data_IF_677138398116
#
_entry.id   IF_677138398116
#
_cell.length_a   1.000
_cell.length_b   1.000
_cell.length_c   1.000
_cell.angle_alpha   90.00
_cell.angle_beta   90.00
_cell.angle_gamma   90.00
#
_symmetry.space_group_name_H-M   'P 1'
#
loop_
_entity.id
_entity.type
_entity.pdbx_description
1 polymer ?
#
# COMPACT_ATOMS: atom_id res chain seq x y z
N UNK A 1 14.99 -4.93 -17.04
CA UNK A 1 14.79 -5.18 -16.30
C UNK A 1 14.54 -3.54 -15.73
N UNK A 2 13.31 -4.01 -14.32
CA UNK A 2 13.07 -2.12 -14.22
C UNK A 2 14.12 -1.25 -13.77
N UNK A 3 14.97 -1.45 -13.62
CA UNK A 3 16.37 -0.58 -13.43
C UNK A 3 16.81 -0.05 -14.65
N UNK A 4 16.60 -0.40 -15.57
CA UNK A 4 16.53 0.10 -17.33
C UNK A 4 15.81 1.23 -18.09
N UNK A 5 14.67 1.53 -17.09
CA UNK A 5 13.81 2.71 -17.81
C UNK A 5 14.57 4.10 -17.46
N UNK A 6 14.71 4.83 -18.40
CA UNK A 6 15.40 6.02 -18.27
C UNK A 6 14.09 6.96 -17.35
N UNK A 7 13.10 6.86 -17.52
CA UNK A 7 12.04 7.57 -16.72
C UNK A 7 12.16 8.07 -15.42
N UNK A 8 12.68 6.65 -15.27
CA UNK A 8 12.24 6.22 -13.72
C UNK A 8 13.71 7.39 -12.69
N UNK A 9 14.94 8.13 -13.52
CA UNK A 9 15.44 9.13 -12.64
C UNK A 9 14.61 10.75 -13.16
N UNK A 10 13.53 10.51 -13.66
CA UNK A 10 13.27 12.00 -13.77
C UNK A 10 12.02 12.17 -13.41
N UNK A 11 11.37 11.27 -12.78
CA UNK A 11 10.08 11.32 -11.65
C UNK A 11 10.28 10.80 -10.65
N UNK A 12 9.78 10.95 -9.33
CA UNK A 12 9.16 10.50 -8.55
C UNK A 12 8.06 9.69 -8.22
N UNK A 13 7.85 8.56 -7.38
CA UNK A 13 6.76 7.86 -7.21
C UNK A 13 6.38 7.70 -5.78
N UNK A 14 4.80 7.89 -5.66
CA UNK A 14 4.06 7.60 -4.61
C UNK A 14 3.09 6.27 -4.70
N UNK A 15 2.81 5.86 -3.96
CA UNK A 15 1.67 4.70 -3.90
C UNK A 15 0.33 4.79 -2.44
N UNK A 16 -0.61 4.41 -3.27
CA UNK A 16 -1.81 4.30 -2.21
C UNK A 16 -2.94 3.40 -2.05
N UNK A 17 -3.01 2.40 -1.64
CA UNK A 17 -4.18 1.45 -2.31
C UNK A 17 -5.58 2.13 -2.53
N UNK A 18 -6.20 1.53 -2.87
CA UNK A 18 -7.83 1.55 -3.43
C UNK A 18 -8.20 0.15 -2.85
N UNK A 19 -9.55 0.76 -1.52
CA UNK A 19 -9.87 0.23 -0.41
C UNK A 19 -11.66 0.00 -0.81
N UNK A 20 -11.89 -1.27 -1.22
CA UNK A 20 -13.55 -1.44 -0.86
C UNK A 20 -14.19 -1.22 0.38
N UNK A 21 -15.54 -1.39 -0.06
CA UNK A 21 -16.51 -1.72 1.47
C UNK A 21 -16.42 -2.83 1.95
N UNK A 22 -15.63 -3.55 1.55
CA UNK A 22 -15.09 -5.38 2.40
C UNK A 22 -14.18 -5.17 3.19
N UNK A 23 -13.17 -3.74 2.77
CA UNK A 23 -12.11 -3.83 3.49
C UNK A 23 -10.31 -4.49 2.50
N UNK A 24 -11.02 -5.06 1.33
CA UNK A 24 -10.33 -5.33 0.65
C UNK A 24 -9.47 -4.23 -0.15
N UNK A 25 -8.03 -4.60 -0.44
CA UNK A 25 -7.40 -3.27 -1.06
C UNK A 25 -6.96 -4.01 -2.83
N UNK A 26 -8.51 -3.57 -4.09
CA UNK A 26 -8.66 -3.58 -5.18
C UNK A 26 -7.74 -3.20 -6.13
N UNK A 27 -7.21 -1.90 -6.23
CA UNK A 27 -6.20 -1.69 -6.92
C UNK A 27 -5.17 -0.65 -6.15
N UNK A 28 -4.06 -0.45 -6.79
CA UNK A 28 -2.90 0.75 -5.82
C UNK A 28 -2.92 1.70 -7.09
N UNK A 29 -3.25 2.74 -6.16
CA UNK A 29 -2.58 4.14 -7.36
C UNK A 29 -1.38 4.54 -7.26
N UNK A 30 -0.53 5.07 -8.46
CA UNK A 30 0.47 5.28 -8.57
C UNK A 30 0.40 6.63 -8.73
N UNK A 31 1.48 7.14 -8.22
CA UNK A 31 1.10 8.56 -8.44
C UNK A 31 2.19 9.36 -9.17
N UNK A 32 2.74 9.74 -9.76
CA UNK A 32 3.91 10.32 -10.92
C UNK A 32 3.97 11.63 -10.66
N UNK A 33 5.55 11.77 -9.81
CA UNK A 33 5.82 13.62 -9.69
C UNK A 33 6.69 13.56 -11.32
N UNK A 34 6.81 14.76 -12.15
CA UNK A 34 8.02 15.06 -12.63
C UNK A 34 8.93 15.72 -10.99
N UNK A 35 10.11 15.48 -11.82
CA UNK A 35 11.26 15.59 -10.92
C UNK A 35 11.70 17.60 -11.32
N UNK A 36 11.19 17.38 -12.20
CA UNK A 36 11.48 18.85 -12.87
C UNK A 36 10.55 19.32 -13.68
N UNK A 37 10.05 20.78 -13.50
CA UNK A 37 9.15 20.90 -14.13
C UNK A 37 9.65 21.51 -15.51
N UNK A 38 8.33 21.31 -16.40
CA UNK A 38 8.33 20.99 -18.16
C UNK A 38 9.42 20.15 -18.83
N UNK A 39 10.01 19.54 -17.96
CA UNK A 39 10.98 18.34 -18.43
C UNK A 39 9.70 17.49 -19.48
N UNK A 40 10.39 17.28 -20.30
CA UNK A 40 9.31 16.50 -21.72
C UNK A 40 9.77 14.93 -20.67
N UNK A 41 8.63 14.30 -20.55
CA UNK A 41 8.40 13.03 -19.83
C UNK A 41 7.88 11.57 -21.13
N UNK A 42 8.62 10.68 -21.27
CA UNK A 42 8.32 9.89 -22.53
C UNK A 42 7.26 9.23 -21.65
N UNK A 43 5.78 9.14 -22.13
CA UNK A 43 5.01 8.34 -21.61
C UNK A 43 5.00 6.84 -21.93
N UNK A 44 5.61 6.50 -23.57
CA UNK A 44 5.82 4.61 -23.47
C UNK A 44 6.75 4.38 -22.67
N UNK A 45 7.75 5.20 -22.20
CA UNK A 45 8.90 4.18 -21.20
C UNK A 45 8.39 4.29 -19.57
N UNK A 46 7.60 5.20 -19.43
CA UNK A 46 6.32 5.10 -18.13
C UNK A 46 5.47 3.81 -18.27
N UNK A 47 4.73 3.64 -18.89
CA UNK A 47 3.74 2.18 -19.44
C UNK A 47 4.76 1.07 -19.55
N UNK A 48 5.98 1.06 -20.34
CA UNK A 48 7.03 -0.26 -20.25
C UNK A 48 7.06 -0.03 -18.71
N UNK A 49 7.65 0.45 -18.08
CA UNK A 49 7.85 0.33 -16.56
C UNK A 49 7.02 0.29 -15.45
N UNK A 50 5.68 0.54 -16.17
CA UNK A 50 4.21 0.17 -15.62
C UNK A 50 3.88 -1.29 -15.51
N UNK A 51 4.09 -1.65 -16.59
CA UNK A 51 4.36 -3.05 -17.31
C UNK A 51 4.91 -4.11 -16.37
N UNK A 52 5.98 -4.13 -16.50
CA UNK A 52 7.05 -4.78 -15.42
C UNK A 52 6.06 -5.21 -14.07
N UNK A 53 5.26 -4.36 -13.27
CA UNK A 53 4.95 -4.86 -12.21
C UNK A 53 3.16 -5.26 -12.24
N UNK A 54 2.57 -4.42 -13.51
CA UNK A 54 1.11 -4.90 -13.95
C UNK A 54 1.25 -5.24 -15.59
N UNK A 55 1.45 -6.51 -15.70
CA UNK A 55 1.57 -7.39 -17.42
C UNK A 55 0.14 -7.27 -17.95
N UNK A 56 0.31 -7.26 -18.82
CA UNK A 56 -1.13 -8.08 -19.54
C UNK A 56 -1.45 -9.32 -18.90
N UNK A 57 -2.27 -9.27 -18.79
CA UNK A 57 -3.10 -11.05 -17.96
C UNK A 57 -2.98 -11.17 -16.83
N UNK A 58 -1.97 -10.53 -16.21
CA UNK A 58 -2.59 -10.31 -14.75
C UNK A 58 -3.41 -10.19 -13.75
N UNK A 59 -3.53 -10.22 -12.56
CA UNK A 59 -4.60 -10.04 -11.85
C UNK A 59 -5.03 -8.60 -10.84
N UNK A 60 -3.51 -7.88 -11.19
CA UNK A 60 -3.69 -6.74 -10.45
C UNK A 60 -4.34 -5.40 -11.53
N UNK A 61 -5.03 -4.59 -10.70
CA UNK A 61 -4.89 -3.24 -11.41
C UNK A 61 -4.36 -1.95 -10.76
N UNK A 62 -4.12 -0.72 -11.53
CA UNK A 62 -2.89 0.30 -11.77
C UNK A 62 -3.75 1.61 -11.83
N UNK A 63 -4.02 2.35 -11.28
CA UNK A 63 -4.76 4.05 -11.14
C UNK A 63 -3.36 4.42 -11.31
N UNK A 64 -3.28 5.12 -12.34
CA UNK A 64 -2.24 6.21 -12.85
C UNK A 64 -2.97 8.03 -12.45
N UNK A 65 -2.20 8.39 -11.36
CA UNK A 65 -1.96 10.00 -11.05
C UNK A 65 -1.06 10.35 -11.47
N UNK A 66 -1.18 11.24 -12.71
CA UNK A 66 0.24 11.77 -13.30
C UNK A 66 -0.03 13.40 -12.99
N UNK A 67 1.06 14.39 -12.45
CA UNK A 67 0.93 15.40 -11.93
C UNK A 67 1.28 16.42 -13.15
N UNK A 68 2.21 15.80 -14.25
CA UNK A 68 2.69 16.57 -15.15
C UNK A 68 1.89 16.14 -16.05
N UNK A 69 0.94 17.21 -17.24
CA UNK A 69 -0.29 17.79 -17.77
C UNK A 69 0.83 17.06 -19.39
N UNK A 70 1.87 17.25 -19.34
CA UNK A 70 2.40 16.64 -21.02
C UNK A 70 2.33 15.04 -20.88
N UNK A 71 2.91 14.53 -19.67
CA UNK A 71 2.74 13.34 -19.65
C UNK A 71 1.31 12.96 -19.78
N UNK A 72 0.54 13.39 -19.18
CA UNK A 72 -1.00 12.59 -19.17
C UNK A 72 -1.57 13.11 -20.76
N UNK A 73 -1.18 14.04 -21.42
CA UNK A 73 -1.19 13.86 -22.68
C UNK A 73 -0.77 12.86 -23.22
N UNK A 74 0.49 12.85 -23.31
CA UNK A 74 1.47 11.64 -23.83
C UNK A 74 0.79 10.51 -23.57
N UNK A 75 -0.08 9.87 -22.10
CA UNK A 75 -0.83 8.64 -21.94
C UNK A 75 -1.42 8.43 -22.57
N UNK A 76 -2.35 9.88 -22.74
CA UNK A 76 -4.10 9.58 -23.11
C UNK A 76 -3.99 9.22 -25.05
N UNK A 77 -2.55 9.58 -25.61
CA UNK A 77 -2.14 9.61 -26.95
C UNK A 77 -1.65 7.68 -27.05
N UNK A 78 -0.84 7.00 -25.76
CA UNK A 78 -0.29 6.13 -26.01
C UNK A 78 -0.87 5.01 -25.85
N UNK A 79 -2.19 4.62 -25.84
CA UNK A 79 -3.47 3.81 -25.68
C UNK A 79 -2.84 2.86 -24.67
N UNK A 80 -2.93 3.08 -23.83
CA UNK A 80 -2.39 2.04 -22.16
C UNK A 80 -3.10 0.65 -22.50
N UNK A 81 -2.80 -0.39 -21.79
CA UNK A 81 -3.32 -1.84 -21.67
C UNK A 81 -4.83 -1.18 -20.45
N UNK A 82 -5.84 -1.96 -20.81
CA UNK A 82 -7.15 -1.84 -20.05
C UNK A 82 -7.46 -1.81 -18.57
N UNK A 83 -6.37 -2.87 -18.01
CA UNK A 83 -6.17 -3.06 -16.76
C UNK A 83 -5.65 -1.78 -15.97
N UNK A 84 -4.81 -0.86 -16.26
CA UNK A 84 -4.11 0.64 -16.19
C UNK A 84 -5.08 1.78 -16.56
N UNK A 85 -5.88 2.28 -15.34
CA UNK A 85 -6.52 2.89 -15.21
C UNK A 85 -6.05 4.45 -15.47
N UNK A 86 -6.49 5.44 -16.14
CA UNK A 86 -5.62 6.94 -16.09
C UNK A 86 -6.52 7.81 -14.93
N UNK A 87 -6.05 8.72 -14.80
CA UNK A 87 -6.58 10.06 -14.10
C UNK A 87 -6.72 10.99 -14.58
N UNK A 88 -8.15 11.74 -14.87
CA UNK A 88 -8.39 12.76 -15.61
C UNK A 88 -8.55 13.85 -14.72
N UNK A 89 -7.89 15.04 -14.45
CA UNK A 89 -8.48 15.83 -13.57
C UNK A 89 -9.48 16.44 -14.61
N UNK A 90 -10.66 16.88 -13.50
CA UNK A 90 -12.17 17.67 -13.93
C UNK A 90 -11.82 19.02 -14.86
N UNK A 91 -10.94 19.81 -14.71
CA UNK A 91 -10.73 20.63 -15.62
C UNK A 91 -10.20 20.16 -17.47
N UNK A 92 -9.85 19.27 -17.72
CA UNK A 92 -9.28 18.82 -18.40
C UNK A 92 -10.01 17.83 -19.20
N UNK A 93 -11.03 17.12 -18.70
CA UNK A 93 -12.62 16.27 -18.99
C UNK A 93 -13.58 16.98 -19.62
N UNK A 94 -13.45 18.36 -18.61
CA UNK A 94 -14.34 19.75 -19.43
C UNK A 94 -13.94 20.23 -20.61
N UNK A 95 -12.75 20.26 -21.00
CA UNK A 95 -12.15 20.58 -21.92
C UNK A 95 -12.85 20.16 -23.24
N UNK A 96 -12.86 20.76 -24.55
CA UNK A 96 -13.41 20.45 -25.73
C UNK A 96 -11.76 19.97 -26.43
N UNK A 97 -10.40 19.89 -26.05
CA UNK A 97 -9.79 19.54 -27.01
C UNK A 97 -9.41 18.22 -26.25
N UNK A 98 -9.58 17.58 -25.34
CA UNK A 98 -9.22 16.39 -24.86
C UNK A 98 -10.59 15.41 -24.99
N UNK A 99 -11.82 16.17 -25.79
CA UNK A 99 -12.89 14.86 -25.85
C UNK A 99 -12.70 13.74 -26.82
N UNK A 100 -12.09 13.99 -27.77
CA UNK A 100 -11.34 12.75 -28.83
C UNK A 100 -10.48 11.90 -28.31
N UNK A 101 -9.29 12.27 -27.52
CA UNK A 101 -8.68 11.85 -27.07
C UNK A 101 -9.07 10.78 -25.91
N UNK A 102 -10.03 11.37 -24.88
CA UNK A 102 -10.98 10.67 -23.73
C UNK A 102 -12.05 9.13 -24.68
N UNK A 103 -12.55 10.13 -25.63
CA UNK A 103 -13.35 9.15 -26.69
C UNK A 103 -13.11 7.74 -27.28
N UNK A 104 -11.85 7.80 -27.87
CA UNK A 104 -10.80 6.89 -28.84
C UNK A 104 -9.98 6.18 -27.46
N UNK A 105 -10.25 6.30 -26.23
CA UNK A 105 -9.29 5.38 -25.07
C UNK A 105 -10.52 4.92 -24.62
N UNK A 106 -11.67 5.37 -24.14
CA UNK A 106 -12.78 4.56 -24.03
C UNK A 106 -13.20 3.56 -25.23
N UNK A 107 -13.48 4.22 -26.67
CA UNK A 107 -13.44 3.10 -27.84
C UNK A 107 -12.75 1.66 -27.33
N UNK A 108 -11.52 2.06 -27.03
CA UNK A 108 -10.19 1.03 -27.06
C UNK A 108 -10.64 -0.01 -25.95
N UNK A 109 -11.19 0.31 -24.92
CA UNK A 109 -11.65 -0.48 -23.70
C UNK A 109 -11.04 0.04 -22.42
N UNK A 110 -10.07 0.91 -22.90
CA UNK A 110 -9.85 1.68 -21.73
C UNK A 110 -10.68 2.56 -20.81
N UNK A 111 -10.61 2.34 -18.97
CA UNK A 111 -11.83 3.09 -18.34
C UNK A 111 -10.64 4.22 -17.65
N UNK A 112 -11.19 5.34 -18.00
CA UNK A 112 -11.06 6.34 -17.17
C UNK A 112 -11.15 6.72 -15.49
N UNK A 113 -10.53 7.40 -14.67
CA UNK A 113 -10.94 8.19 -13.38
C UNK A 113 -11.15 9.53 -13.94
N UNK A 114 -12.57 10.16 -13.08
CA UNK A 114 -12.37 11.50 -13.34
C UNK A 114 -12.09 12.42 -12.04
N UNK A 115 -10.91 12.89 -11.66
CA UNK A 115 -10.31 13.35 -10.45
C UNK A 115 -11.02 15.19 -10.23
N UNK A 116 -11.29 15.00 -9.53
CA UNK A 116 -11.79 15.96 -8.78
C UNK A 116 -13.34 16.21 -9.03
N UNK A 117 -13.83 17.40 -8.70
CA UNK A 117 -14.71 17.92 -9.02
C UNK A 117 -15.19 18.91 -10.02
N UNK A 118 -15.90 18.51 -11.37
CA UNK A 118 -16.21 19.40 -12.62
C UNK A 118 -16.75 20.59 -11.98
N UNK A 119 -16.10 22.04 -12.56
CA UNK A 119 -16.78 23.39 -12.22
C UNK A 119 -17.50 23.88 -13.60
N UNK A 120 -17.68 23.14 -14.57
CA UNK A 120 -18.25 23.24 -15.99
C UNK A 120 -19.28 21.46 -15.61
N UNK A 121 -19.55 22.03 -16.43
CA UNK A 121 -20.78 20.61 -16.75
C UNK A 121 -19.79 19.64 -17.88
N UNK A 122 -19.93 18.07 -17.50
CA UNK A 122 -19.08 17.43 -18.33
C UNK A 122 -19.57 17.16 -19.92
N UNK A 123 -19.31 17.14 -21.18
CA UNK A 123 -19.44 17.05 -22.42
C UNK A 123 -20.35 15.62 -22.12
N UNK A 124 -21.21 15.21 -22.71
CA UNK A 124 -22.20 13.74 -22.93
C UNK A 124 -21.59 12.54 -23.18
N UNK A 125 -20.84 13.34 -24.39
CA UNK A 125 -19.90 12.09 -24.94
C UNK A 125 -18.44 11.48 -24.10
N UNK A 126 -17.89 12.23 -23.17
CA UNK A 126 -17.21 11.91 -22.09
C UNK A 126 -17.54 11.13 -21.43
N UNK A 127 -19.00 11.23 -20.54
CA UNK A 127 -18.96 10.79 -19.31
C UNK A 127 -19.26 8.79 -19.66
N UNK A 128 -19.50 8.22 -20.76
CA UNK A 128 -19.44 6.64 -20.35
C UNK A 128 -18.00 6.49 -19.59
N UNK A 129 -16.94 7.05 -20.48
CA UNK A 129 -15.84 6.73 -20.44
C UNK A 129 -15.12 6.89 -18.66
N UNK A 130 -16.08 7.42 -17.55
CA UNK A 130 -15.63 7.35 -16.20
C UNK A 130 -16.34 6.34 -15.57
N UNK A 131 -15.47 5.63 -14.81
CA UNK A 131 -16.41 4.45 -14.06
C UNK A 131 -16.38 5.13 -12.81
N UNK A 132 -15.74 5.66 -12.11
CA UNK A 132 -15.57 6.67 -10.69
C UNK A 132 -15.37 7.88 -11.26
N UNK A 133 -15.62 8.67 -10.41
CA UNK A 133 -15.71 9.79 -9.94
C UNK A 133 -14.28 10.32 -8.52
N UNK A 134 -12.96 10.63 -8.23
CA UNK A 134 -12.30 10.86 -6.99
C UNK A 134 -12.82 12.03 -6.47
N UNK A 135 -12.91 12.09 -5.43
CA UNK A 135 -13.48 13.26 -4.79
C UNK A 135 -12.62 13.53 -3.71
N UNK A 136 -11.59 14.32 -3.41
CA UNK A 136 -11.29 14.50 -1.90
C UNK A 136 -11.97 14.74 -0.50
N UNK A 137 -11.70 14.36 0.65
CA UNK A 137 -12.69 14.17 1.59
C UNK A 137 -12.47 15.90 2.45
N UNK A 138 -11.80 16.52 1.55
CA UNK A 138 -12.10 17.98 1.85
C UNK A 138 -12.94 18.57 1.38
N UNK A 139 -13.23 18.25 -0.32
CA UNK A 139 -14.04 18.94 -1.25
C UNK A 139 -15.45 18.50 -1.08
N UNK A 140 -15.67 17.14 -0.12
CA UNK A 140 -16.93 16.33 -0.18
C UNK A 140 -17.79 17.22 0.82
N UNK A 141 -18.72 17.88 -0.05
CA UNK A 141 -19.93 18.40 0.15
C UNK A 141 -21.18 17.70 1.09
N UNK A 142 -21.08 16.64 0.92
CA UNK A 142 -21.38 15.62 1.91
C UNK A 142 -21.29 16.03 3.36
N UNK A 143 -20.26 15.81 3.36
CA UNK A 143 -19.67 16.67 5.22
C UNK A 143 -20.61 17.44 5.56
N UNK A 144 -21.28 18.49 5.19
CA UNK A 144 -22.67 19.35 5.52
C UNK A 144 -23.54 19.05 5.76
N UNK A 145 -23.81 17.61 5.41
CA UNK A 145 -25.32 16.95 5.34
C UNK A 145 -25.37 16.15 6.40
N UNK A 146 -25.30 16.71 7.31
CA UNK A 146 -25.68 15.50 8.52
C UNK A 146 -27.00 15.05 8.39
N UNK A 147 -27.81 14.16 8.35
CA UNK A 147 -29.41 13.30 8.03
C UNK A 147 -29.91 14.22 9.18
N UNK A 148 -30.14 15.75 8.65
CA UNK A 148 -31.28 15.97 9.20
C UNK A 148 -32.62 15.33 8.40
N UNK A 149 -33.62 14.98 9.36
CA UNK A 149 -34.66 14.26 8.43
C UNK A 149 -35.88 14.56 7.79
N UNK A 150 -35.01 15.46 6.95
CA UNK A 150 -35.59 16.01 5.70
C UNK A 150 -34.90 16.06 4.38
N UNK A 151 -35.11 14.73 3.57
CA UNK A 151 -34.42 14.82 1.92
C UNK A 151 -34.62 16.09 1.64
N UNK A 152 -33.59 16.73 1.52
CA UNK A 152 -32.74 18.06 0.35
C UNK A 152 -33.14 16.65 -0.88
N UNK A 153 -34.43 16.71 -1.31
CA UNK A 153 -34.55 16.64 -2.99
C UNK A 153 -33.90 17.19 -3.77
N UNK A 154 -32.29 16.21 -4.13
CA UNK A 154 -31.79 16.96 -5.55
C UNK A 154 -32.56 17.70 -6.45
N UNK A 155 -31.91 19.54 -6.38
CA UNK A 155 -32.82 19.51 -7.85
C UNK A 155 -32.82 18.72 -9.14
N UNK A 156 -34.27 18.61 -8.94
CA UNK A 156 -34.68 18.15 -10.85
C UNK A 156 -32.97 16.92 -11.36
N UNK A 157 -33.87 15.86 -11.29
CA UNK A 157 -33.21 14.63 -12.00
C UNK A 157 -32.20 14.44 -12.86
N UNK A 158 -31.02 14.82 -12.11
CA UNK A 158 -29.98 14.16 -12.96
C UNK A 158 -29.39 12.61 -12.18
N UNK A 159 -30.22 11.87 -12.39
CA UNK A 159 -29.61 10.54 -12.01
C UNK A 159 -27.89 10.15 -11.96
N UNK A 160 -27.27 10.64 -10.99
CA UNK A 160 -26.00 10.27 -10.38
C UNK A 160 -25.24 8.47 -11.51
N UNK A 161 -24.49 8.77 -12.73
CA UNK A 161 -24.14 7.53 -13.02
C UNK A 161 -22.98 7.21 -12.90
N UNK A 162 -22.01 8.15 -12.88
CA UNK A 162 -21.01 7.87 -12.10
C UNK A 162 -20.58 7.19 -10.25
N UNK A 163 -20.27 6.17 -9.64
CA UNK A 163 -20.00 5.97 -8.75
C UNK A 163 -18.56 6.76 -8.39
N UNK A 164 -18.45 7.20 -6.74
CA UNK A 164 -17.58 7.87 -6.89
C UNK A 164 -16.45 7.25 -5.66
N UNK A 165 -15.67 7.72 -5.65
CA UNK A 165 -14.55 7.36 -4.75
C UNK A 165 -13.86 8.88 -3.79
N UNK A 166 -13.29 7.97 -2.20
CA UNK A 166 -13.20 8.77 -1.68
C UNK A 166 -11.34 9.33 -1.51
N UNK A 167 -10.90 10.41 -1.76
CA UNK A 167 -9.75 10.41 -1.61
C UNK A 167 -9.30 11.47 -0.21
N UNK A 168 -7.84 11.09 0.13
CA UNK A 168 -7.50 11.61 1.22
C UNK A 168 -7.77 10.73 2.69
N UNK A 169 -8.27 9.61 2.53
CA UNK A 169 -8.58 8.68 3.53
C UNK A 169 -7.27 8.19 4.57
N UNK A 170 -6.81 9.14 5.87
CA UNK A 170 -5.68 8.39 6.29
C UNK A 170 -6.19 7.67 7.85
N UNK A 171 -7.35 7.09 8.05
CA UNK A 171 -7.62 6.95 9.39
C UNK A 171 -9.07 6.01 8.99
N UNK A 172 -8.91 4.89 9.67
CA UNK A 172 -10.26 3.77 9.58
C UNK A 172 -11.42 4.73 9.72
N UNK A 173 -11.52 5.98 10.79
CA UNK A 173 -13.09 6.67 11.04
C UNK A 173 -13.63 7.19 9.51
N UNK A 174 -12.62 7.84 8.95
CA UNK A 174 -12.53 8.50 7.87
C UNK A 174 -13.30 7.41 6.68
N UNK A 175 -12.25 6.64 6.65
CA UNK A 175 -13.17 5.17 5.32
C UNK A 175 -14.23 4.97 6.16
N UNK A 176 -14.47 4.58 7.36
CA UNK A 176 -15.83 4.27 7.53
C UNK A 176 -17.43 5.10 6.94
N UNK A 177 -16.68 6.22 7.78
CA UNK A 177 -17.43 7.70 7.24
C UNK A 177 -17.62 8.02 5.58
N UNK A 178 -16.65 7.43 5.06
CA UNK A 178 -16.57 7.43 3.71
C UNK A 178 -18.02 6.71 3.06
N UNK A 179 -17.71 5.09 3.19
CA UNK A 179 -18.30 4.13 3.17
C UNK A 179 -19.93 4.30 3.35
N UNK A 180 -20.43 4.83 4.62
CA UNK A 180 -21.87 5.47 5.00
C UNK A 180 -22.75 6.51 4.44
N UNK A 181 -21.59 7.04 3.82
CA UNK A 181 -21.90 8.19 2.34
C UNK A 181 -22.10 7.93 1.40
N UNK A 182 -22.00 6.20 0.90
CA UNK A 182 -22.23 5.78 -0.22
C UNK A 182 -20.65 5.34 -1.08
N UNK A 183 -19.38 6.09 -0.67
CA UNK A 183 -18.36 5.62 -1.53
C UNK A 183 -18.46 4.47 -1.82
N UNK A 184 -18.00 4.15 -3.22
CA UNK A 184 -17.99 2.42 -3.74
C UNK A 184 -16.72 2.11 -3.36
N UNK A 185 -15.63 3.06 -3.07
CA UNK A 185 -14.02 2.62 -2.39
C UNK A 185 -13.34 3.89 -2.04
N UNK A 186 -11.99 3.59 -1.30
CA UNK A 186 -11.96 4.68 -0.28
C UNK A 186 -10.12 4.84 -1.48
N UNK A 187 -9.60 5.43 -1.38
CA UNK A 187 -8.23 5.98 -1.67
C UNK A 187 -7.44 7.08 -0.52
N UNK A 188 -6.11 5.98 -0.28
CA UNK A 188 -5.25 6.27 1.17
C UNK A 188 -4.89 5.50 2.22
N UNK A 189 -4.20 5.58 3.30
CA UNK A 189 -3.83 4.75 3.89
C UNK A 189 -4.23 5.09 5.15
N UNK A 190 -5.28 4.28 5.62
CA UNK A 190 -6.10 4.14 7.30
C UNK A 190 -5.09 3.78 8.01
N UNK A 191 -4.01 4.51 8.59
CA UNK A 191 -3.08 3.84 9.36
C UNK A 191 -2.60 4.57 10.12
N UNK A 192 -3.67 5.78 10.62
CA UNK A 192 -3.08 6.96 11.43
C UNK A 192 -4.33 7.23 12.39
N UNK A 193 -4.90 6.57 12.66
CA UNK A 193 -5.91 6.74 13.92
C UNK A 193 -4.87 6.63 15.08
N UNK A 194 -5.19 7.95 15.34
CA UNK A 194 -4.85 8.12 17.27
C UNK A 194 -5.24 7.25 17.99
N UNK A 195 -3.97 6.46 19.10
CA UNK A 195 -3.79 5.38 19.79
C UNK A 195 -4.17 6.28 21.42
N UNK A 196 -4.95 6.12 21.93
CA UNK A 196 -6.00 6.80 22.88
C UNK A 196 -5.06 5.66 23.86
N UNK A 197 -4.29 6.81 24.97
CA UNK A 197 -3.96 6.14 26.56
C UNK A 197 -5.23 5.38 27.02
N UNK A 198 -5.23 4.41 27.13
CA UNK A 198 -6.06 3.01 28.05
C UNK A 198 -7.31 2.82 27.41
N UNK A 199 -6.94 2.42 26.26
CA UNK A 199 -7.79 1.79 25.60
C UNK A 199 -7.84 0.15 25.50
N UNK A 200 -8.96 -0.23 25.50
CA UNK A 200 -9.25 -1.64 25.90
C UNK A 200 -8.23 -2.45 24.81
N UNK A 201 -7.20 -3.47 25.84
CA UNK A 201 -6.19 -4.56 24.71
C UNK A 201 -7.39 -4.93 23.64
N UNK A 202 -6.57 -5.04 22.64
CA UNK A 202 -7.15 -5.77 21.19
C UNK A 202 -6.75 -7.47 21.76
N UNK A 203 -8.27 -7.79 22.48
CA UNK A 203 -8.31 -9.52 22.47
C UNK A 203 -7.75 -10.35 21.50
N UNK A 204 -6.60 -10.59 21.02
CA UNK A 204 -5.96 -11.04 19.76
C UNK A 204 -5.06 -12.08 20.31
N UNK A 205 -5.70 -13.13 20.89
CA UNK A 205 -4.71 -14.03 21.23
C UNK A 205 -3.36 -14.88 20.59
N UNK A 206 -3.79 -14.88 19.28
CA UNK A 206 -3.00 -15.08 17.66
C UNK A 206 -2.04 -14.06 17.66
N UNK A 207 -2.29 -13.15 17.87
CA UNK A 207 -0.99 -11.93 17.50
C UNK A 207 -0.13 -12.02 18.77
N UNK A 208 -0.42 -12.11 20.17
CA UNK A 208 0.21 -12.21 20.96
C UNK A 208 0.85 -13.42 21.06
N UNK A 209 0.71 -14.80 20.86
CA UNK A 209 1.15 -15.81 20.26
C UNK A 209 2.23 -15.58 19.16
N UNK A 210 1.96 -14.97 18.16
CA UNK A 210 3.04 -14.74 17.01
C UNK A 210 4.28 -13.55 17.36
N UNK A 211 3.71 -12.81 18.49
CA UNK A 211 4.82 -11.79 18.84
C UNK A 211 5.75 -12.43 20.02
N UNK A 212 4.89 -13.62 20.86
CA UNK A 212 5.90 -14.41 21.52
C UNK A 212 6.89 -15.03 20.87
N UNK A 213 6.58 -15.24 19.86
CA UNK A 213 7.45 -16.26 19.19
C UNK A 213 8.68 -15.65 18.29
N UNK A 214 8.14 -14.17 17.81
CA UNK A 214 9.12 -13.60 17.64
C UNK A 214 10.13 -13.34 18.28
N UNK A 215 9.73 -12.99 19.78
CA UNK A 215 10.80 -13.08 21.22
C UNK A 215 11.79 -14.21 21.06
N UNK A 216 11.10 -15.49 21.18
CA UNK A 216 11.36 -16.32 21.32
C UNK A 216 12.60 -16.52 20.02
N UNK A 217 12.73 -16.46 18.94
CA UNK A 217 13.14 -16.87 17.94
C UNK A 217 14.43 -15.58 18.04
N UNK A 218 14.40 -14.42 18.31
CA UNK A 218 15.35 -13.47 18.61
C UNK A 218 16.68 -13.63 19.52
N UNK A 219 15.94 -14.32 20.71
CA UNK A 219 16.74 -14.86 21.80
C UNK A 219 17.41 -16.24 21.25
N UNK A 220 17.44 -17.10 20.20
CA UNK A 220 17.35 -17.90 20.01
C UNK A 220 17.25 -19.22 21.05
N UNK A 221 16.13 -19.18 21.27
CA UNK A 221 15.69 -19.73 22.68
C UNK A 221 15.95 -21.21 21.72
N UNK A 222 15.33 -22.61 22.86
CA UNK A 222 15.70 -23.66 22.40
C UNK A 222 14.14 -23.72 21.66
N UNK A 223 14.41 -25.26 20.85
CA UNK A 223 13.26 -25.63 19.92
C UNK A 223 11.98 -25.92 20.71
N UNK A 224 12.24 -26.33 22.46
CA UNK A 224 11.37 -26.64 22.98
C UNK A 224 10.28 -25.58 23.90
N UNK A 225 10.97 -24.34 24.03
CA UNK A 225 9.80 -23.06 24.58
C UNK A 225 9.47 -22.80 23.07
N UNK A 226 9.44 -22.83 21.56
CA UNK A 226 9.14 -22.33 20.09
C UNK A 226 7.78 -23.66 20.29
N UNK A 227 8.25 -24.80 20.63
CA UNK A 227 7.32 -25.67 20.53
C UNK A 227 5.94 -25.47 21.64
N UNK A 228 6.23 -25.17 22.53
CA UNK A 228 5.39 -25.18 23.96
C UNK A 228 4.67 -23.41 23.45
N UNK A 229 5.21 -22.60 22.47
CA UNK A 229 4.58 -21.55 22.22
C UNK A 229 3.05 -22.08 21.00
N UNK A 230 4.03 -22.93 20.15
CA UNK A 230 3.09 -23.53 18.75
C UNK A 230 1.80 -24.38 18.99
N UNK A 231 2.19 -25.44 20.56
CA UNK A 231 1.18 -26.26 21.39
C UNK A 231 -0.18 -25.49 21.51
N UNK A 232 -0.04 -23.93 22.18
CA UNK A 232 -1.11 -22.96 22.81
C UNK A 232 -1.79 -22.27 21.45
N UNK A 233 -1.37 -22.41 20.33
CA UNK A 233 -2.13 -21.94 18.88
C UNK A 233 -1.71 -23.10 17.74
N UNK A 234 -2.64 -24.23 17.86
CA UNK A 234 -2.61 -25.12 16.81
C UNK A 234 -2.83 -24.62 15.50
N UNK A 235 -3.79 -23.86 15.00
CA UNK A 235 -4.04 -22.86 13.83
C UNK A 235 -2.66 -22.19 13.55
N UNK A 236 -1.62 -21.95 14.26
CA UNK A 236 -0.90 -21.22 14.62
C UNK A 236 0.60 -22.31 13.60
N UNK A 237 0.03 -23.15 14.15
CA UNK A 237 1.12 -24.28 14.13
C UNK A 237 0.80 -25.21 12.84
N UNK A 238 0.06 -25.03 12.66
CA UNK A 238 -0.98 -25.72 11.06
C UNK A 238 -0.11 -25.14 10.13
N UNK A 239 -0.42 -23.75 10.08
CA UNK A 239 0.11 -22.51 9.02
C UNK A 239 1.68 -23.03 9.04
N UNK A 240 2.49 -22.64 9.75
CA UNK A 240 3.96 -23.36 10.03
C UNK A 240 3.99 -24.60 8.96
N UNK A 241 3.70 -25.39 9.10
CA UNK A 241 3.46 -26.65 8.11
C UNK A 241 2.86 -26.52 7.10
N UNK A 242 2.07 -25.91 6.80
CA UNK A 242 1.51 -25.77 5.29
C UNK A 242 2.54 -25.02 4.53
N UNK A 243 3.61 -23.78 5.34
CA UNK A 243 4.27 -22.81 4.64
C UNK A 243 5.27 -23.91 4.28
N UNK A 244 6.17 -24.34 5.20
CA UNK A 244 7.33 -24.93 5.02
C UNK A 244 7.00 -26.12 3.77
N UNK A 245 5.86 -27.02 3.45
CA UNK A 245 5.51 -27.96 2.73
C UNK A 245 4.68 -27.37 1.51
N UNK A 246 5.21 -25.80 1.23
CA UNK A 246 4.80 -25.42 0.07
C UNK A 246 5.53 -25.28 -0.99
N UNK A 247 5.28 -25.42 -2.21
CA UNK A 247 6.20 -25.46 -3.34
C UNK A 247 7.52 -24.73 -3.24
N UNK A 248 7.45 -23.67 -2.99
CA UNK A 248 8.58 -22.69 -2.61
C UNK A 248 9.47 -23.20 -1.86
N UNK A 249 9.76 -24.31 -1.01
CA UNK A 249 10.93 -25.19 -0.37
C UNK A 249 11.42 -26.52 -1.08
N UNK A 250 10.53 -26.87 -2.49
CA UNK A 250 11.10 -27.67 -3.05
C UNK A 250 11.72 -29.25 -2.44
N UNK A 251 11.17 -29.31 -1.18
CA UNK A 251 11.25 -30.61 -0.08
C UNK A 251 10.26 -32.02 -0.78
N UNK A 252 11.12 -33.00 -1.18
CA UNK A 252 11.13 -34.22 -1.78
C UNK A 252 10.32 -34.62 -0.77
N UNK A 253 10.14 -34.42 1.07
CA UNK A 253 9.50 -35.34 1.72
C UNK A 253 8.91 -34.18 2.84
N UNK A 254 7.69 -34.68 2.71
CA UNK A 254 6.42 -33.73 3.75
C UNK A 254 7.01 -33.29 5.09
N UNK A 255 7.02 -32.47 5.86
CA UNK A 255 7.50 -32.29 7.20
C UNK A 255 6.24 -32.37 8.05
N UNK A 256 6.13 -33.47 8.87
CA UNK A 256 4.85 -33.37 9.75
C UNK A 256 5.30 -32.98 11.31
N UNK A 257 6.41 -32.53 11.88
CA UNK A 257 6.69 -32.26 13.05
C UNK A 257 6.99 -31.03 12.85
N UNK A 258 6.88 -30.19 14.46
CA UNK A 258 7.00 -28.84 14.49
C UNK A 258 8.65 -28.55 15.11
N UNK A 259 9.31 -29.24 15.23
CA UNK A 259 10.66 -29.51 15.70
C UNK A 259 11.49 -29.27 14.42
N UNK A 260 11.51 -30.27 13.29
CA UNK A 260 11.76 -30.57 12.10
C UNK A 260 11.50 -29.21 11.45
N UNK A 261 10.34 -28.61 11.31
CA UNK A 261 10.20 -27.63 10.41
C UNK A 261 10.81 -26.42 10.54
N UNK A 262 11.25 -26.08 12.43
CA UNK A 262 11.92 -25.19 12.77
C UNK A 262 13.35 -25.39 12.52
N UNK A 263 13.72 -26.55 12.40
CA UNK A 263 15.30 -26.87 12.60
C UNK A 263 15.57 -26.54 10.73
N UNK A 264 14.78 -27.03 9.86
CA UNK A 264 14.87 -26.54 8.14
C UNK A 264 14.73 -25.01 8.00
N UNK A 265 13.71 -24.34 8.09
CA UNK A 265 13.57 -22.98 8.35
C UNK A 265 14.83 -22.06 8.76
N UNK A 266 15.66 -22.43 9.90
CA UNK A 266 16.32 -21.53 11.02
C UNK A 266 15.61 -20.57 11.46
N UNK A 267 16.46 -19.90 12.19
CA UNK A 267 15.34 -18.53 13.46
C UNK A 267 15.30 -17.19 12.15
N UNK A 268 16.40 -16.90 11.19
CA UNK A 268 15.90 -15.95 10.80
C UNK A 268 15.12 -16.09 9.25
N UNK A 269 14.15 -17.15 8.86
CA UNK A 269 13.58 -17.55 7.73
C UNK A 269 12.52 -17.63 8.77
N UNK A 270 12.44 -18.09 10.15
CA UNK A 270 11.24 -18.54 11.13
C UNK A 270 10.63 -17.00 11.52
N UNK A 271 11.69 -15.81 11.65
CA UNK A 271 11.29 -14.36 12.27
C UNK A 271 10.76 -13.83 10.87
N UNK A 272 11.33 -14.01 10.03
CA UNK A 272 11.10 -13.36 8.74
C UNK A 272 8.84 -13.90 8.09
N UNK A 273 8.85 -15.35 8.46
CA UNK A 273 7.52 -15.64 8.31
C UNK A 273 6.79 -15.46 9.56
N UNK A 274 6.79 -15.16 10.48
CA UNK A 274 6.30 -15.37 11.57
C UNK A 274 5.97 -13.36 11.50
N UNK A 275 6.57 -12.60 10.82
CA UNK A 275 6.50 -10.93 10.94
C UNK A 275 5.26 -11.27 9.36
N UNK A 276 5.32 -12.10 8.67
CA UNK A 276 4.41 -11.87 7.17
C UNK A 276 2.83 -12.57 8.26
N UNK A 277 3.38 -13.43 8.88
CA UNK A 277 1.88 -14.01 9.78
C UNK A 277 1.20 -13.03 10.33
N UNK A 278 2.16 -12.00 11.16
CA UNK A 278 1.33 -10.91 12.04
C UNK A 278 0.22 -10.44 10.97
N UNK A 279 0.51 -9.65 9.48
CA UNK A 279 -0.12 -9.03 8.87
C UNK A 279 -1.56 -10.12 8.58
N UNK A 280 -1.68 -11.00 9.00
CA UNK A 280 -2.56 -12.05 8.27
C UNK A 280 -3.16 -12.62 10.16
N UNK A 281 -3.20 -12.22 10.88
CA UNK A 281 -3.66 -12.32 12.11
C UNK A 281 -4.76 -12.15 12.60
N UNK A 282 -4.97 -10.82 12.23
CA UNK A 282 -6.22 -10.09 13.03
C UNK A 282 -7.53 -10.27 11.99
N UNK A 283 -8.72 -10.83 12.80
CA UNK A 283 -9.73 -11.15 12.42
C UNK A 283 -10.70 -10.09 12.02
N UNK A 284 -10.22 -8.63 12.31
CA UNK A 284 -11.46 -7.59 12.42
C UNK A 284 -10.57 -7.30 10.75
N UNK A 285 -12.01 -6.82 10.09
CA UNK A 285 -11.81 -6.15 8.14
C UNK A 285 -11.32 -5.21 8.63
N UNK A 286 -11.65 -4.07 9.54
CA UNK A 286 -10.80 -2.83 9.55
C UNK A 286 -9.07 -2.68 9.89
N UNK A 287 -8.42 -3.81 10.20
CA UNK A 287 -7.33 -4.08 10.26
C UNK A 287 -6.38 -4.54 8.87
N UNK A 288 -7.77 -5.07 8.07
CA UNK A 288 -6.97 -5.70 6.88
C UNK A 288 -5.94 -4.51 6.33
N UNK A 289 -6.17 -3.38 5.97
CA UNK A 289 -6.03 -2.26 5.24
C UNK A 289 -4.41 -1.87 6.09
N UNK A 290 -4.45 -1.82 7.60
CA UNK A 290 -3.20 -1.94 8.32
C UNK A 290 -1.88 -2.68 7.93
N UNK A 291 -2.47 -4.34 7.77
CA UNK A 291 -1.94 -5.48 8.15
C UNK A 291 -1.19 -5.30 6.42
N UNK A 292 -2.15 -4.63 5.33
CA UNK A 292 -1.57 -4.68 4.17
C UNK A 292 -0.45 -3.44 4.01
N UNK A 293 -0.74 -2.25 4.46
CA UNK A 293 0.50 -1.27 4.77
C UNK A 293 1.62 -2.41 5.56
N UNK A 294 1.30 -2.67 6.33
CA UNK A 294 2.94 -3.36 7.13
C UNK A 294 3.95 -3.75 6.54
N UNK A 295 3.01 -4.89 5.41
CA UNK A 295 3.82 -5.54 4.45
C UNK A 295 4.44 -5.01 3.86
N UNK A 296 3.76 -4.07 3.21
CA UNK A 296 4.69 -3.11 2.02
C UNK A 296 5.62 -1.96 2.31
N UNK A 297 5.29 -1.49 3.49
CA UNK A 297 6.33 -1.29 4.50
C UNK A 297 7.70 -2.10 4.28
N UNK A 298 7.41 -3.36 5.22
CA UNK A 298 8.28 -4.35 5.39
C UNK A 298 9.00 -4.73 3.76
N UNK A 299 8.59 -4.65 2.73
CA UNK A 299 9.02 -4.93 1.66
C UNK A 299 10.04 -4.15 0.94
N UNK A 300 9.28 -2.75 0.96
CA UNK A 300 9.85 -1.63 0.74
C UNK A 300 11.05 -1.03 1.26
N UNK A 301 11.47 -1.46 2.54
CA UNK A 301 12.68 -1.11 3.25
C UNK A 301 13.73 -2.62 3.08
N UNK A 302 13.14 -3.46 2.74
CA UNK A 302 13.92 -4.60 2.23
C UNK A 302 14.31 -4.26 0.95
N UNK A 303 13.51 -3.85 0.04
CA UNK A 303 13.73 -3.19 -1.56
C UNK A 303 14.89 -2.45 -1.66
N UNK A 304 14.71 -1.32 -1.02
CA UNK A 304 15.39 -0.12 -0.48
C UNK A 304 17.24 -0.16 0.03
N UNK A 305 16.90 -1.68 0.57
CA UNK A 305 18.69 -2.36 1.08
C UNK A 305 19.08 -3.29 -0.13
N UNK A 306 18.72 -3.06 -0.99
CA UNK A 306 19.10 -4.07 -2.21
C UNK A 306 20.57 -3.61 -2.11
N UNK A 307 21.51 -4.79 -1.80
CA UNK A 307 23.28 -4.79 -1.68
C UNK A 307 23.55 -4.31 -0.89
N UNK A 308 22.78 -4.12 0.57
CA UNK A 308 23.46 -4.45 1.90
C UNK A 308 23.01 -6.11 1.96
N UNK A 309 23.98 -6.56 3.21
CA UNK A 309 23.69 -7.29 3.68
C UNK A 309 22.76 -8.14 3.82
N UNK A 310 22.25 -9.58 3.59
CA UNK A 310 20.68 -10.43 3.87
C UNK A 310 20.41 -10.25 5.62
N UNK A 311 21.15 -9.85 6.47
CA UNK A 311 21.16 -9.75 7.83
C UNK A 311 20.04 -8.23 7.96
N UNK A 312 20.71 -7.20 7.62
CA UNK A 312 20.16 -5.98 7.35
C UNK A 312 19.14 -6.13 6.41
N UNK A 313 19.03 -6.34 5.50
CA UNK A 313 17.54 -6.66 4.46
C UNK A 313 16.38 -7.42 5.15
N UNK A 314 16.40 -8.35 5.90
CA UNK A 314 15.69 -8.74 7.05
C UNK A 314 15.40 -7.98 7.59
N UNK A 315 16.35 -7.65 9.02
CA UNK A 315 15.77 -6.48 9.38
C UNK A 315 15.04 -5.74 9.18
N UNK A 316 15.39 -4.93 8.21
CA UNK A 316 14.74 -3.63 7.66
C UNK A 316 13.07 -4.18 7.25
N UNK A 317 12.79 -5.23 6.35
CA UNK A 317 11.86 -5.91 6.67
C UNK A 317 10.73 -5.63 7.92
N UNK A 318 11.53 -6.28 8.94
CA UNK A 318 11.37 -6.67 9.96
C UNK A 318 10.71 -5.09 10.39
N UNK A 319 11.57 -4.30 10.40
CA UNK A 319 11.66 -2.58 10.50
C UNK A 319 10.48 -1.96 10.26
N UNK A 320 10.05 -2.33 8.78
CA UNK A 320 8.64 -2.08 8.16
C UNK A 320 7.35 -2.50 8.42
N UNK A 321 7.37 -4.03 8.82
CA UNK A 321 6.09 -4.74 9.27
C UNK A 321 5.74 -3.95 10.57
N UNK A 322 6.76 -4.01 11.41
CA UNK A 322 6.69 -3.91 12.82
C UNK A 322 6.09 -2.51 12.99
N UNK A 323 6.52 -1.45 12.29
CA UNK A 323 5.99 -0.13 12.32
C UNK A 323 4.82 0.53 11.88
N UNK A 324 3.65 -0.40 12.01
CA UNK A 324 2.26 -0.11 12.84
C UNK A 324 2.00 -1.19 13.36
N UNK A 325 2.68 -2.29 14.23
CA UNK A 325 2.06 -2.73 15.45
C UNK A 325 1.32 -2.40 16.37
N UNK A 326 1.89 -0.66 17.08
CA UNK A 326 0.95 -0.20 17.81
C UNK A 326 -0.61 0.17 17.44
N UNK A 327 -0.70 0.34 15.98
CA UNK A 327 -1.83 0.25 15.41
C UNK A 327 -3.01 -1.26 15.85
N UNK A 328 -1.75 -2.31 15.59
CA UNK A 328 -2.50 -3.25 15.48
C UNK A 328 -3.04 -3.45 16.73
N UNK A 329 -2.34 -3.45 18.00
CA UNK A 329 -2.56 -3.75 19.17
C UNK A 329 -3.28 -2.41 19.93
N UNK A 330 -3.65 -1.45 19.32
CA UNK A 330 -4.00 -0.37 20.11
C UNK A 330 -3.58 0.39 21.28
N UNK A 331 -2.06 0.13 21.37
CA UNK A 331 -0.99 0.87 22.13
C UNK A 331 0.31 1.46 21.93
N UNK A 332 0.73 2.37 22.92
CA UNK A 332 1.66 3.34 22.39
C UNK A 332 3.24 2.31 21.73
N UNK A 333 3.74 2.47 20.70
CA UNK A 333 4.49 2.17 20.15
C UNK A 333 5.42 1.61 21.45
N UNK A 334 6.02 2.34 22.16
CA UNK A 334 7.26 2.39 22.90
C UNK A 334 6.71 1.93 24.43
N UNK A 335 5.25 1.37 24.31
CA UNK A 335 4.92 0.44 25.68
C UNK A 335 5.45 -0.86 25.16
N UNK A 336 5.15 -0.82 23.37
CA UNK A 336 4.29 -2.70 23.29
C UNK A 336 5.87 -3.10 22.90
N UNK A 337 7.29 -2.38 22.51
CA UNK A 337 8.44 -2.78 21.90
C UNK A 337 9.04 -2.54 23.96
N UNK A 338 8.75 -2.44 24.67
CA UNK A 338 8.97 -2.51 25.89
C UNK A 338 9.30 -4.24 26.20
N UNK A 339 8.00 -4.68 25.64
CA UNK A 339 7.63 -6.33 25.84
C UNK A 339 8.15 -7.24 24.50
N UNK A 340 8.26 -6.51 23.51
CA UNK A 340 8.62 -7.01 21.82
C UNK A 340 10.14 -6.92 21.81
N UNK A 341 11.33 -7.85 21.91
CA UNK A 341 12.78 -7.11 21.72
C UNK A 341 12.35 -7.59 20.33
N UNK A 342 13.21 -6.34 19.85
CA UNK A 342 13.22 -5.91 18.63
C UNK A 342 14.96 -5.66 18.75
N UNK A 343 15.79 -6.05 17.43
CA UNK A 343 16.74 -5.38 17.06
C UNK A 343 17.52 -4.00 17.52
N UNK A 344 18.04 -3.57 18.06
CA UNK A 344 18.37 -2.21 19.00
C UNK A 344 17.90 -1.31 17.50
N UNK A 345 18.57 -1.85 16.41
CA UNK A 345 18.58 -0.44 15.17
C UNK A 345 17.00 -0.22 14.61
N UNK A 346 16.35 -1.27 14.92
CA UNK A 346 14.94 -1.13 14.99
C UNK A 346 14.21 -0.32 15.52
N UNK A 347 14.58 -0.60 17.06
CA UNK A 347 14.15 0.35 18.39
C UNK A 347 14.21 1.84 17.86
N UNK A 348 15.51 2.19 17.40
CA UNK A 348 15.84 3.00 17.31
C UNK A 348 15.43 4.06 16.38
N UNK A 349 14.75 3.47 15.12
CA UNK A 349 14.30 4.02 14.20
C UNK A 349 12.82 4.11 14.39
N UNK A 350 12.28 3.11 14.94
CA UNK A 350 10.77 3.24 15.62
C UNK A 350 10.00 4.01 16.48
N UNK A 351 10.83 4.16 17.89
CA UNK A 351 10.59 5.14 18.96
C UNK A 351 11.61 6.26 18.76
N UNK A 352 12.76 5.76 18.77
CA UNK A 352 13.76 7.21 19.21
C UNK A 352 13.84 8.13 17.62
N UNK A 353 13.19 7.80 16.68
CA UNK A 353 13.35 8.24 15.48
C UNK A 353 15.01 8.59 14.96
N UNK A 354 15.99 7.85 15.43
CA UNK A 354 17.38 7.60 14.64
C UNK A 354 17.65 6.45 14.44
N UNK A 355 19.33 6.33 14.40
CA UNK A 355 19.56 4.64 13.91
C UNK A 355 20.05 4.93 12.61
N UNK A 356 20.10 3.95 12.19
CA UNK A 356 20.37 3.82 10.80
C UNK A 356 19.35 3.07 9.81
N UNK A 357 18.29 2.79 10.63
CA UNK A 357 17.00 2.73 9.75
C UNK A 357 15.86 3.06 9.26
N UNK A 358 16.32 4.78 10.11
CA UNK A 358 15.58 5.70 10.25
C UNK A 358 15.53 6.03 9.03
N UNK A 359 16.33 6.44 8.02
CA UNK A 359 16.15 7.07 6.57
C UNK A 359 15.67 6.16 5.87
N UNK A 360 15.44 4.81 6.13
CA UNK A 360 14.79 3.77 5.20
C UNK A 360 13.17 3.80 5.99
N UNK A 361 12.96 4.11 6.86
CA UNK A 361 11.24 4.18 7.30
C UNK A 361 10.88 6.03 7.13
N UNK A 362 11.83 7.04 6.76
CA UNK A 362 11.17 8.23 6.66
C UNK A 362 11.30 8.42 5.07
N UNK A 363 12.04 7.43 4.57
CA UNK A 363 11.46 7.34 2.63
C UNK A 363 10.31 6.60 2.07
N UNK A 364 9.61 5.55 3.34
CA UNK A 364 8.40 5.05 3.51
C UNK A 364 7.53 5.96 3.51
N UNK A 365 7.38 6.80 4.88
CA UNK A 365 6.58 7.61 4.93
C UNK A 365 6.48 8.86 4.03
N UNK A 366 7.69 9.31 3.59
CA UNK A 366 7.34 10.01 2.59
C UNK A 366 6.18 9.64 1.03
N UNK A 367 6.96 8.55 0.64
CA UNK A 367 6.14 7.60 -0.18
C UNK A 367 4.18 7.47 -0.26
N UNK A 368 4.34 7.24 0.93
CA UNK A 368 2.83 7.43 1.34
C UNK A 368 1.96 8.47 1.70
N UNK A 369 3.27 9.81 1.75
CA UNK A 369 2.67 11.03 2.12
C UNK A 369 2.01 11.88 0.74
N UNK A 370 2.63 11.05 -0.36
CA UNK A 370 2.26 11.54 -1.44
C UNK A 370 2.84 13.25 -1.81
N UNK A 371 3.67 13.71 -1.04
CA UNK A 371 4.44 15.49 -1.35
C UNK A 371 5.78 14.90 -2.31
N UNK A 372 5.90 15.61 -3.02
CA UNK A 372 7.01 15.84 -4.05
C UNK A 372 8.70 16.18 -2.88
N UNK A 373 8.08 17.06 -2.07
CA UNK A 373 9.13 17.32 -1.01
C UNK A 373 9.68 16.84 -0.32
N UNK A 374 8.93 15.97 0.60
CA UNK A 374 9.21 14.73 1.55
C UNK A 374 9.89 13.86 0.77
N UNK A 375 9.45 13.69 -0.42
CA UNK A 375 10.19 12.30 -1.11
C UNK A 375 11.61 12.84 -1.62
N UNK A 376 12.13 13.84 -1.94
CA UNK A 376 13.27 14.72 -2.36
C UNK A 376 14.17 14.68 -1.10
N UNK A 377 13.70 15.24 0.17
CA UNK A 377 13.93 15.34 1.61
C UNK A 377 14.94 13.96 1.90
N UNK A 378 13.79 13.20 1.94
CA UNK A 378 14.13 11.80 1.98
C UNK A 378 15.08 10.99 0.73
N UNK A 379 15.29 11.26 -0.20
CA UNK A 379 16.05 10.68 -1.47
C UNK A 379 18.03 10.92 -0.71
N UNK A 380 17.87 12.52 -0.38
CA UNK A 380 18.56 13.13 0.23
C UNK A 380 19.33 12.40 1.26
N UNK A 381 18.48 12.25 2.41
CA UNK A 381 18.90 11.34 3.65
C UNK A 381 19.74 10.08 3.15
N UNK A 382 18.59 8.89 2.53
CA UNK A 382 19.42 8.12 2.12
C UNK A 382 20.32 7.90 1.24
N UNK A 383 21.04 8.93 0.62
CA UNK A 383 21.69 8.84 -0.77
C UNK A 383 21.92 8.11 -1.83
N UNK A 384 20.50 8.40 -1.89
CA UNK A 384 19.74 7.28 -3.13
C UNK A 384 19.76 7.89 -4.46
N UNK A 385 19.76 7.42 -5.82
CA UNK A 385 18.75 8.20 -6.82
C UNK A 385 17.43 8.55 -6.92
N UNK A 386 16.39 8.86 -7.51
CA UNK A 386 15.15 8.72 -7.94
C UNK A 386 15.20 7.51 -8.48
N UNK A 387 15.98 7.20 -9.23
CA UNK A 387 15.65 5.46 -10.45
C UNK A 387 16.17 4.39 -9.41
N UNK A 388 16.99 4.21 -8.57
CA UNK A 388 16.91 3.44 -7.35
C UNK A 388 15.59 3.06 -6.69
N UNK A 389 15.33 4.44 -6.17
CA UNK A 389 14.32 4.41 -5.18
C UNK A 389 12.60 4.09 -5.65
N UNK A 390 12.64 4.52 -6.83
CA UNK A 390 11.80 4.19 -7.65
C UNK A 390 11.37 2.88 -8.83
N UNK A 391 12.47 1.85 -8.75
CA UNK A 391 12.53 0.68 -9.20
C UNK A 391 12.60 -0.09 -7.84
N UNK A 392 12.96 -0.07 -6.42
CA UNK A 392 12.67 -0.88 -4.92
C UNK A 392 11.15 -0.42 -4.98
N UNK A 393 10.64 0.83 -5.14
CA UNK A 393 9.16 0.61 -5.11
C UNK A 393 8.21 -0.08 -6.04
N UNK A 394 8.89 -0.38 -7.42
CA UNK A 394 7.94 -1.16 -8.15
C UNK A 394 8.33 -2.35 -7.62
N UNK A 395 9.50 -2.85 -7.68
CA UNK A 395 9.94 -4.04 -7.38
C UNK A 395 9.49 -4.67 -5.84
N UNK A 396 8.80 -3.87 -4.82
CA UNK A 396 8.49 -4.27 -3.45
C UNK A 396 6.89 -4.26 -4.18
N UNK A 397 6.53 -3.73 -4.64
CA UNK A 397 5.19 -3.42 -4.88
C UNK A 397 4.32 -4.94 -5.64
N UNK A 398 5.46 -5.44 -6.87
CA UNK A 398 5.71 -6.65 -7.57
C UNK A 398 5.64 -7.55 -6.68
N UNK A 399 6.39 -7.97 -5.58
CA UNK A 399 6.60 -8.89 -4.75
C UNK A 399 5.36 -9.27 -3.87
N UNK A 400 4.61 -7.88 -3.39
CA UNK A 400 3.70 -7.88 -2.60
C UNK A 400 2.68 -8.80 -3.28
N UNK A 401 2.18 -8.74 -4.73
CA UNK A 401 1.17 -9.45 -5.21
C UNK A 401 1.56 -10.65 -5.24
N UNK A 402 2.80 -11.38 -5.09
CA UNK A 402 2.90 -12.61 -5.10
C UNK A 402 2.36 -13.38 -3.83
N UNK A 403 2.67 -12.55 -2.61
CA UNK A 403 1.93 -12.91 -1.96
C UNK A 403 0.15 -13.00 -1.26
N UNK A 404 -0.23 -12.58 -1.89
CA UNK A 404 -2.17 -12.13 -2.01
C UNK A 404 -2.45 -13.84 -2.88
#
# INVERSE_FOLDING_TARGET
MIEDHPILGQIALAYSPVIDRNRTVIATRLTVFPLQQGSVLDAAALLAAVAEVWPLGGTGQVWLNVLSEGLLQGLMAAQPATHVFIEIPSFMASSEEHIEAITTLHANGNTLLLKGRPLKELPREVLPAFKYSIIDLDDDRRLDQMPSGAGTMSSSGVMRTISHVQSGVTNVTDMENSFRRGAAAVLGWPIDDVIESGARNADQPSLQAIVQLIDQVHKEADIEALEGTLKRDPPLAYKLLRYINSPAFGLSVEISSFRHAIMVLGYQRLKRWLALLLATASKDPNMRPVMFAAVRRGLLMEELSKGSSDEMRSELFICGVFSLLDRMFKRPFAELLKTIPVPERVFQALVDGTGPYEPYFRMVKAIEGHTLDEIREACDGLMMAPQDINAAVLRAISSASQLD
#
